data_IF_561423910918
#
_entry.id   IF_561423910918
#
_cell.length_a   1.000
_cell.length_b   1.000
_cell.length_c   1.000
_cell.angle_alpha   90.00
_cell.angle_beta   90.00
_cell.angle_gamma   90.00
#
_symmetry.space_group_name_H-M   'P 1'
#
loop_
_entity.id
_entity.type
_entity.pdbx_description
1 polymer ?
#
# COMPACT_ATOMS: atom_id res chain seq x y z
N UNK A 1 9.03 -11.34 -14.17
CA UNK A 1 8.56 -10.74 -13.21
C UNK A 1 8.00 -11.39 -12.65
N UNK A 2 7.67 -11.42 -11.10
CA UNK A 2 6.57 -12.01 -9.96
C UNK A 2 5.68 -10.97 -9.92
N UNK A 3 4.48 -11.47 -9.88
CA UNK A 3 2.97 -10.93 -9.10
C UNK A 3 2.75 -11.76 -7.91
N UNK A 4 2.91 -10.73 -6.67
CA UNK A 4 2.53 -12.13 -5.71
C UNK A 4 0.63 -11.25 -5.29
N UNK A 5 -0.27 -11.89 -5.61
CA UNK A 5 -1.32 -11.43 -5.97
C UNK A 5 -2.73 -12.69 -5.66
N UNK A 6 -4.33 -12.54 -5.21
CA UNK A 6 -5.27 -13.96 -5.05
C UNK A 6 -5.38 -13.35 -6.51
N UNK A 7 -6.49 -14.44 -6.93
CA UNK A 7 -6.71 -14.81 -8.54
C UNK A 7 -7.90 -13.83 -8.84
N UNK A 8 -8.63 -13.07 -8.23
CA UNK A 8 -9.76 -12.02 -8.52
C UNK A 8 -8.80 -10.83 -8.46
N UNK A 9 -7.81 -10.59 -8.33
CA UNK A 9 -7.48 -9.08 -8.16
C UNK A 9 -7.49 -8.52 -9.88
N UNK A 10 -8.54 -8.16 -10.11
CA UNK A 10 -8.86 -7.11 -11.66
C UNK A 10 -7.69 -6.09 -11.72
N UNK A 11 -7.22 -5.25 -10.33
CA UNK A 11 -6.58 -4.24 -10.85
C UNK A 11 -5.18 -4.94 -11.29
N UNK A 12 -5.01 -6.00 -10.54
CA UNK A 12 -3.74 -6.73 -11.49
C UNK A 12 -3.72 -7.13 -12.92
N UNK A 13 -4.87 -7.73 -13.32
CA UNK A 13 -5.16 -7.64 -14.49
C UNK A 13 -4.68 -6.64 -15.14
N UNK A 14 -5.60 -4.96 -14.90
CA UNK A 14 -4.80 -4.38 -16.01
C UNK A 14 -3.36 -4.33 -16.02
N UNK A 15 -3.07 -4.33 -15.09
CA UNK A 15 -1.30 -4.59 -15.32
C UNK A 15 -0.40 -5.34 -16.40
N UNK A 16 -1.00 -6.68 -16.02
CA UNK A 16 -0.82 -7.95 -16.87
C UNK A 16 -1.06 -7.51 -18.08
N UNK A 17 -2.28 -7.64 -18.61
CA UNK A 17 -2.37 -6.48 -20.05
C UNK A 17 -1.12 -5.83 -20.61
N UNK A 18 -0.59 -4.69 -19.97
CA UNK A 18 0.19 -4.00 -20.36
C UNK A 18 1.97 -4.76 -20.45
N UNK A 19 1.96 -5.24 -19.39
CA UNK A 19 2.85 -6.50 -19.44
C UNK A 19 3.18 -7.13 -20.79
N UNK A 20 2.23 -8.03 -21.12
CA UNK A 20 1.91 -8.60 -22.39
C UNK A 20 1.66 -8.25 -23.58
N UNK A 21 1.47 -7.20 -23.44
CA UNK A 21 1.69 -6.16 -24.49
C UNK A 21 2.86 -5.38 -25.29
N UNK A 22 4.03 -5.81 -24.35
CA UNK A 22 5.01 -5.35 -24.13
C UNK A 22 5.93 -6.42 -24.25
N UNK A 23 5.56 -7.38 -24.47
CA UNK A 23 6.12 -9.03 -24.53
C UNK A 23 7.37 -9.03 -23.16
N UNK A 24 6.77 -9.18 -21.95
CA UNK A 24 7.57 -9.07 -20.73
C UNK A 24 6.87 -10.47 -19.69
N UNK A 25 7.86 -11.38 -19.99
CA UNK A 25 7.81 -12.43 -19.38
C UNK A 25 6.73 -12.08 -17.86
N UNK A 26 5.62 -12.75 -17.51
CA UNK A 26 5.08 -12.80 -15.79
C UNK A 26 4.68 -14.14 -16.00
N UNK A 27 4.91 -13.98 -14.36
CA UNK A 27 4.15 -15.40 -13.55
C UNK A 27 3.23 -14.61 -12.50
N UNK A 28 1.99 -14.86 -12.05
CA UNK A 28 1.51 -14.80 -11.13
C UNK A 28 1.00 -16.05 -10.74
N UNK A 29 1.30 -15.79 -8.99
CA UNK A 29 1.05 -16.43 -8.12
C UNK A 29 0.29 -16.52 -6.76
N UNK A 30 -0.84 -16.52 -6.14
CA UNK A 30 -1.17 -16.53 -4.85
C UNK A 30 -0.49 -16.88 -4.20
N UNK A 31 0.13 -16.92 -3.17
CA UNK A 31 1.05 -17.23 -2.04
C UNK A 31 0.16 -18.64 -1.03
N UNK A 32 -1.37 -17.60 -1.32
CA UNK A 32 -2.11 -19.35 -0.69
C UNK A 32 -1.99 -20.79 -1.43
N UNK A 33 -1.74 -20.61 -2.43
CA UNK A 33 -1.51 -22.20 -3.45
C UNK A 33 0.10 -22.46 -3.03
N UNK A 34 0.60 -21.92 -2.42
CA UNK A 34 1.86 -22.61 -1.72
C UNK A 34 1.46 -23.81 -1.44
N UNK A 35 2.23 -25.25 -1.91
CA UNK A 35 1.71 -26.42 -1.87
C UNK A 35 0.12 -27.04 -2.46
N UNK A 36 -0.02 -25.98 -2.94
CA UNK A 36 -1.36 -26.58 -3.96
C UNK A 36 -1.61 -25.85 -5.04
N UNK A 37 -1.04 -26.13 -6.16
CA UNK A 37 -0.45 -25.52 -7.23
C UNK A 37 0.96 -24.64 -7.63
N UNK A 38 1.43 -24.06 -5.99
CA UNK A 38 2.49 -23.81 -6.22
C UNK A 38 3.47 -24.48 -5.38
N UNK A 39 4.92 -24.72 -6.42
CA UNK A 39 5.82 -25.00 -5.58
C UNK A 39 7.02 -24.48 -5.41
N UNK A 40 8.10 -24.87 -4.28
CA UNK A 40 9.38 -23.87 -3.79
C UNK A 40 10.39 -24.74 -3.83
N UNK A 41 11.14 -24.00 -4.28
CA UNK A 41 12.45 -25.18 -4.00
C UNK A 41 14.25 -23.96 -3.91
N UNK A 42 14.61 -24.21 -3.22
CA UNK A 42 16.23 -23.48 -3.07
C UNK A 42 17.61 -24.12 -2.10
N UNK A 43 18.34 -24.31 -2.96
CA UNK A 43 19.42 -24.67 -2.60
C UNK A 43 20.90 -23.37 -2.31
N UNK A 44 21.26 -23.93 -0.95
CA UNK A 44 22.62 -22.92 -0.56
C UNK A 44 24.05 -24.16 -0.49
N UNK A 45 23.94 -24.20 -2.03
CA UNK A 45 25.43 -24.81 -2.19
C UNK A 45 27.07 -23.67 -2.53
N UNK A 46 28.17 -24.16 -1.66
CA UNK A 46 29.52 -23.32 -2.28
C UNK A 46 28.87 -21.73 -2.24
N UNK A 47 28.62 -21.34 -1.24
CA UNK A 47 28.00 -20.02 -1.60
C UNK A 47 27.51 -19.00 -1.91
N UNK A 48 27.10 -20.08 -2.85
CA UNK A 48 25.29 -19.97 -3.86
C UNK A 48 23.87 -20.07 -3.46
N UNK A 49 23.26 -19.20 -4.32
CA UNK A 49 21.77 -19.34 -3.75
C UNK A 49 21.29 -19.42 -5.26
N UNK A 50 20.48 -20.86 -5.39
CA UNK A 50 19.89 -21.34 -6.69
C UNK A 50 18.60 -21.49 -6.18
N UNK A 51 17.59 -20.45 -6.44
CA UNK A 51 15.86 -20.93 -5.86
C UNK A 51 15.17 -21.04 -7.37
N UNK A 52 14.03 -21.73 -7.58
CA UNK A 52 13.05 -21.79 -8.59
C UNK A 52 11.45 -21.96 -7.55
N UNK A 53 10.39 -21.55 -8.37
CA UNK A 53 9.25 -21.48 -8.46
C UNK A 53 8.70 -22.35 -9.54
N UNK A 54 7.39 -23.20 -8.84
CA UNK A 54 6.66 -23.93 -10.05
C UNK A 54 5.56 -23.78 -10.19
N UNK A 55 4.81 -23.28 -10.86
CA UNK A 55 3.42 -22.05 -10.81
C UNK A 55 2.75 -22.58 -12.41
N UNK A 56 1.79 -23.17 -12.72
CA UNK A 56 0.93 -23.42 -14.04
C UNK A 56 2.02 -24.46 -15.10
N UNK A 57 2.61 -24.92 -14.27
CA UNK A 57 3.57 -25.80 -15.24
C UNK A 57 4.68 -25.14 -15.76
N UNK A 58 5.11 -23.93 -15.44
CA UNK A 58 6.17 -23.02 -15.63
C UNK A 58 7.03 -23.53 -14.63
N UNK A 59 8.60 -23.38 -14.83
CA UNK A 59 9.58 -23.14 -13.65
C UNK A 59 10.09 -21.60 -13.75
N UNK A 60 10.01 -21.13 -13.00
CA UNK A 60 10.93 -19.50 -12.64
C UNK A 60 11.71 -19.42 -11.78
N UNK A 61 12.85 -19.21 -12.34
CA UNK A 61 14.50 -19.21 -11.03
C UNK A 61 14.20 -17.98 -10.81
N UNK A 62 14.24 -17.88 -9.40
CA UNK A 62 14.03 -16.92 -8.00
C UNK A 62 15.56 -15.64 -8.40
N UNK A 63 16.42 -16.55 -8.88
CA UNK A 63 17.48 -15.61 -9.12
C UNK A 63 17.36 -14.87 -10.42
N UNK A 64 16.78 -14.89 -11.13
CA UNK A 64 16.39 -14.44 -12.41
C UNK A 64 15.21 -13.50 -12.69
N UNK A 65 14.68 -13.51 -11.97
CA UNK A 65 13.82 -12.25 -11.30
C UNK A 65 13.76 -10.78 -11.48
N UNK A 66 13.13 -10.45 -12.59
CA UNK A 66 13.73 -8.79 -12.97
C UNK A 66 13.01 -7.73 -11.71
N UNK A 67 12.22 -7.82 -11.33
CA UNK A 67 10.99 -7.40 -10.49
C UNK A 67 10.12 -7.94 -9.60
N UNK A 68 9.86 -8.07 -8.46
CA UNK A 68 8.40 -8.66 -7.87
C UNK A 68 7.47 -7.60 -6.93
N UNK A 69 6.27 -7.96 -7.67
CA UNK A 69 5.43 -6.92 -7.03
C UNK A 69 4.35 -7.78 -5.96
N UNK A 70 4.56 -6.89 -5.28
CA UNK A 70 3.44 -7.61 -4.05
C UNK A 70 2.15 -6.88 -4.07
N UNK A 71 1.47 -7.48 -4.19
CA UNK A 71 0.13 -6.58 -4.73
C UNK A 71 -1.18 -6.96 -3.49
N UNK A 72 -2.01 -8.32 -3.53
CA UNK A 72 -2.94 -8.40 -2.56
C UNK A 72 -2.78 -9.98 -2.48
N UNK A 73 -1.24 -10.81 -1.79
CA UNK A 73 -1.25 -11.94 -1.63
C UNK A 73 -2.04 -12.65 -0.47
N UNK A 74 -2.38 -13.63 -0.61
CA UNK A 74 -2.96 -14.90 0.55
C UNK A 74 -2.03 -15.09 1.33
N UNK A 75 -2.76 -15.68 2.38
CA UNK A 75 -1.71 -16.32 3.29
C UNK A 75 -0.74 -17.44 3.07
N UNK A 76 0.57 -17.33 3.00
CA UNK A 76 1.32 -18.73 2.71
C UNK A 76 0.88 -19.73 3.48
N UNK A 77 0.16 -20.50 3.30
CA UNK A 77 -0.08 -21.45 3.86
C UNK A 77 -0.73 -22.91 3.40
N UNK A 78 -1.12 -22.98 1.87
CA UNK A 78 -1.95 -23.66 0.67
C UNK A 78 -3.71 -23.39 1.47
N UNK A 79 -4.26 -23.88 0.59
CA UNK A 79 -5.73 -23.92 1.00
C UNK A 79 -6.23 -24.99 1.72
N UNK A 80 -5.63 -26.05 2.15
CA UNK A 80 -5.91 -26.45 3.63
C UNK A 80 -6.91 -26.13 4.46
N UNK A 81 -8.17 -26.84 4.92
CA UNK A 81 -9.10 -26.40 5.34
C UNK A 81 -9.21 -25.50 6.99
N UNK A 82 -7.76 -26.44 7.48
CA UNK A 82 -7.11 -25.21 8.53
C UNK A 82 -5.65 -25.63 8.51
N UNK A 83 -4.81 -24.17 7.96
CA UNK A 83 -3.07 -24.76 8.42
C UNK A 83 -2.80 -24.00 9.73
N UNK A 84 -2.16 -25.04 9.98
CA UNK A 84 -1.97 -24.68 11.68
C UNK A 84 -1.00 -23.49 11.33
N UNK A 85 -0.63 -22.69 12.22
CA UNK A 85 -0.36 -21.25 12.44
C UNK A 85 1.47 -21.75 11.89
N UNK A 86 2.26 -22.50 12.44
CA UNK A 86 3.23 -23.15 11.92
C UNK A 86 4.10 -23.24 10.91
N UNK A 87 2.68 -23.82 10.01
CA UNK A 87 3.06 -24.57 8.39
C UNK A 87 2.81 -22.76 8.04
N UNK A 88 2.01 -21.82 8.36
CA UNK A 88 2.19 -20.66 7.70
C UNK A 88 3.61 -19.74 7.66
N UNK A 89 3.54 -19.98 9.11
CA UNK A 89 4.65 -19.33 9.32
C UNK A 89 6.15 -19.69 8.88
N UNK A 90 6.06 -20.96 8.20
CA UNK A 90 7.36 -21.91 7.57
C UNK A 90 7.02 -21.43 5.93
N UNK A 91 5.80 -21.23 5.39
CA UNK A 91 5.76 -21.09 4.17
C UNK A 91 6.34 -19.38 4.11
N UNK A 92 5.52 -19.12 4.82
CA UNK A 92 6.13 -17.32 4.81
C UNK A 92 7.51 -16.84 4.88
N UNK A 93 8.11 -17.86 5.80
CA UNK A 93 9.62 -17.32 5.41
C UNK A 93 10.74 -18.21 4.43
N UNK A 94 9.94 -19.23 4.01
CA UNK A 94 10.93 -19.70 3.05
C UNK A 94 10.13 -18.82 1.51
N UNK A 95 9.22 -18.40 1.32
CA UNK A 95 8.89 -17.89 -0.07
C UNK A 95 9.54 -16.40 -0.06
N UNK A 96 9.42 -15.48 1.36
CA UNK A 96 9.52 -14.05 1.43
C UNK A 96 11.04 -14.38 1.54
N UNK A 97 11.88 -15.50 2.17
CA UNK A 97 13.12 -15.44 2.34
C UNK A 97 13.94 -15.70 1.41
N UNK A 98 13.46 -16.56 0.44
CA UNK A 98 14.00 -16.64 -1.03
C UNK A 98 14.28 -16.20 -1.72
N UNK A 99 12.80 -15.22 -1.82
CA UNK A 99 12.35 -14.05 -2.67
C UNK A 99 13.64 -13.03 -2.64
N UNK A 100 13.64 -12.50 -1.35
CA UNK A 100 14.73 -11.58 -0.59
C UNK A 100 16.12 -11.95 -0.80
N UNK A 101 16.24 -12.93 -1.47
CA UNK A 101 17.82 -13.32 -1.72
C UNK A 101 17.83 -13.44 -3.38
N UNK A 102 17.08 -12.87 -3.97
CA UNK A 102 16.98 -12.35 -5.20
C UNK A 102 17.62 -10.75 -5.71
N UNK A 103 18.21 -10.82 -6.60
CA UNK A 103 18.80 -8.97 -7.16
C UNK A 103 17.22 -7.86 -7.69
N UNK A 104 16.19 -8.88 -7.47
CA UNK A 104 14.93 -8.50 -8.05
C UNK A 104 14.55 -7.15 -7.48
N UNK A 105 13.81 -5.95 -7.91
CA UNK A 105 13.11 -4.78 -7.87
C UNK A 105 12.07 -5.03 -7.01
N UNK A 106 11.59 -4.37 -6.17
CA UNK A 106 10.55 -4.54 -5.38
C UNK A 106 9.19 -3.35 -5.41
N UNK A 107 8.02 -4.09 -5.57
CA UNK A 107 6.94 -2.97 -5.69
C UNK A 107 5.84 -3.22 -4.81
N UNK A 108 5.94 -3.30 -3.37
CA UNK A 108 6.75 -2.70 -2.35
C UNK A 108 7.64 -3.54 -1.36
N UNK A 109 8.87 -3.60 -1.11
CA UNK A 109 9.23 -4.23 -0.60
C UNK A 109 8.71 -4.60 0.53
N UNK A 110 8.48 -5.88 1.01
CA UNK A 110 7.41 -6.02 2.00
C UNK A 110 7.77 -5.36 3.52
N UNK A 111 9.23 -5.73 3.91
CA UNK A 111 9.66 -4.53 5.44
C UNK A 111 8.72 -3.39 5.42
N UNK A 112 9.41 -2.69 4.01
CA UNK A 112 9.13 -1.29 3.85
C UNK A 112 7.64 -0.79 3.77
N UNK A 113 6.44 -1.98 3.67
CA UNK A 113 5.45 -2.44 3.16
C UNK A 113 4.48 -2.21 4.61
N UNK A 114 5.26 -3.31 5.67
CA UNK A 114 4.72 -3.73 6.85
C UNK A 114 5.20 -2.33 7.32
N UNK A 115 6.15 -1.71 7.69
CA UNK A 115 6.76 -0.66 8.21
C UNK A 115 5.21 0.53 7.80
N UNK A 116 5.32 0.74 6.88
CA UNK A 116 4.59 1.90 5.79
C UNK A 116 2.95 1.60 6.28
N UNK A 117 2.30 0.12 6.73
CA UNK A 117 1.24 0.00 7.27
C UNK A 117 0.62 0.59 8.69
N UNK A 118 1.64 1.23 9.58
CA UNK A 118 0.84 1.47 10.66
C UNK A 118 0.61 3.20 10.64
N UNK A 119 -0.31 3.50 10.76
CA UNK A 119 -0.82 4.56 10.40
C UNK A 119 -0.32 5.98 11.85
N UNK A 120 0.12 5.41 12.89
CA UNK A 120 0.63 6.44 13.60
C UNK A 120 2.03 6.49 13.20
N UNK A 121 2.53 5.93 12.63
CA UNK A 121 3.96 5.76 12.14
C UNK A 121 3.97 6.81 10.79
N UNK A 122 2.83 6.79 9.97
CA UNK A 122 2.55 7.68 8.68
C UNK A 122 2.14 8.64 8.91
N UNK A 123 1.56 9.53 9.56
CA UNK A 123 0.78 10.82 10.29
C UNK A 123 1.86 11.39 11.00
N UNK A 124 3.36 10.53 11.77
CA UNK A 124 4.46 10.92 11.93
C UNK A 124 5.70 11.06 10.95
N UNK A 125 5.57 10.11 10.30
CA UNK A 125 6.37 10.35 8.48
C UNK A 125 6.00 12.04 8.15
N UNK A 126 4.64 12.16 7.74
CA UNK A 126 4.20 13.02 6.54
C UNK A 126 4.39 14.33 7.76
N UNK A 127 3.94 14.35 8.87
CA UNK A 127 4.62 15.94 9.13
C UNK A 127 5.96 16.08 9.26
N UNK A 128 6.92 15.36 9.58
CA UNK A 128 8.27 15.64 9.23
C UNK A 128 8.52 15.94 7.79
N UNK A 129 7.68 15.07 6.97
CA UNK A 129 8.42 15.81 5.10
C UNK A 129 7.38 16.72 5.20
N UNK A 130 6.38 17.56 5.82
CA UNK A 130 5.94 18.81 5.70
C UNK A 130 4.45 18.62 4.88
N UNK A 131 4.12 17.63 5.04
CA UNK A 131 2.41 17.62 4.89
C UNK A 131 1.59 17.78 6.11
N UNK A 132 0.44 18.63 5.60
CA UNK A 132 -0.50 19.18 6.05
C UNK A 132 -1.34 18.10 6.82
N UNK A 133 -1.32 17.58 8.60
CA UNK A 133 -1.90 16.04 8.86
C UNK A 133 -2.77 16.82 10.20
N UNK A 134 -4.25 16.59 10.17
CA UNK A 134 -5.11 16.67 10.81
C UNK A 134 -4.72 16.63 12.25
N UNK A 135 -5.32 17.53 13.46
CA UNK A 135 -4.94 16.75 14.84
C UNK A 135 -5.61 15.35 14.91
N UNK A 136 -4.40 14.80 15.69
CA UNK A 136 -5.21 13.35 15.77
C UNK A 136 -4.85 13.06 17.47
N UNK A 137 -5.18 12.09 18.08
CA UNK A 137 -4.97 11.38 19.34
C UNK A 137 -5.76 9.91 18.67
N UNK A 138 -4.59 9.03 19.45
CA UNK A 138 -5.10 7.37 19.41
C UNK A 138 -4.55 7.26 20.58
N UNK A 139 -5.96 6.76 21.72
CA UNK A 139 -5.63 6.85 23.02
C UNK A 139 -6.58 5.41 23.59
N UNK A 140 -6.20 4.97 24.83
CA UNK A 140 -6.93 3.74 25.15
C UNK A 140 -7.90 4.69 26.81
N UNK A 141 -7.56 6.07 26.48
CA UNK A 141 -7.66 6.90 27.92
C UNK A 141 -9.04 7.57 27.94
N UNK A 142 -10.26 7.14 28.31
CA UNK A 142 -11.37 7.82 28.15
C UNK A 142 -11.52 9.56 28.75
N UNK A 143 -10.33 9.87 29.59
CA UNK A 143 -10.00 11.56 29.76
C UNK A 143 -9.43 11.82 28.15
N UNK A 144 -8.29 11.22 28.27
CA UNK A 144 -7.80 11.60 27.10
C UNK A 144 -8.45 12.26 25.94
N UNK A 145 -9.36 10.98 25.52
CA UNK A 145 -10.44 11.78 24.81
C UNK A 145 -11.58 12.10 24.86
N UNK A 146 -11.93 12.61 25.85
CA UNK A 146 -12.83 13.98 25.90
C UNK A 146 -11.88 15.02 25.79
N UNK A 147 -10.30 15.17 26.78
CA UNK A 147 -10.07 16.49 26.56
C UNK A 147 -9.41 16.91 24.68
N UNK A 148 -9.45 16.11 24.27
CA UNK A 148 -9.09 16.08 22.93
C UNK A 148 -10.86 16.52 22.25
N UNK A 149 -11.40 16.24 22.44
CA UNK A 149 -13.10 16.29 21.55
C UNK A 149 -13.49 17.89 22.36
N UNK A 150 -12.92 18.27 23.60
CA UNK A 150 -13.11 19.59 24.15
C UNK A 150 -12.56 20.35 23.08
N UNK A 151 -10.98 20.25 22.75
CA UNK A 151 -10.26 20.85 21.87
C UNK A 151 -10.23 21.26 20.53
N UNK A 152 -11.21 19.87 20.10
CA UNK A 152 -11.40 19.79 18.68
C UNK A 152 -13.07 19.09 18.53
N UNK A 153 -13.99 20.14 18.70
CA UNK A 153 -15.95 19.54 18.51
C UNK A 153 -16.02 18.81 17.29
N UNK A 154 -15.07 18.73 16.14
CA UNK A 154 -15.58 18.40 14.92
C UNK A 154 -14.96 16.99 14.69
N UNK A 155 -15.00 16.18 15.36
CA UNK A 155 -14.07 14.83 15.34
C UNK A 155 -14.78 14.04 14.57
N UNK A 156 -14.04 12.85 13.51
CA UNK A 156 -14.09 11.71 13.08
C UNK A 156 -13.33 10.54 14.10
N UNK A 157 -14.30 9.45 14.44
CA UNK A 157 -13.06 8.36 14.33
C UNK A 157 -13.25 7.12 13.66
N UNK A 158 -12.02 6.56 13.51
CA UNK A 158 -11.37 5.47 12.18
C UNK A 158 -10.59 4.69 13.05
N UNK A 159 -10.54 3.39 12.38
CA UNK A 159 -10.31 1.86 12.80
C UNK A 159 -8.62 2.56 12.63
N UNK A 160 -7.72 1.52 13.39
CA UNK A 160 -6.07 1.97 13.53
C UNK A 160 -5.69 1.23 12.31
N UNK A 161 -5.90 0.01 12.30
CA UNK A 161 -5.75 -0.96 11.65
C UNK A 161 -6.34 -0.97 10.27
N UNK A 162 -7.42 -0.09 9.35
CA UNK A 162 -8.37 -0.06 8.03
C UNK A 162 -9.33 -0.87 8.29
N UNK A 163 -9.07 -2.32 8.68
CA UNK A 163 -10.20 -2.99 8.26
C UNK A 163 -10.46 -4.09 9.75
N UNK A 164 -12.31 -4.47 9.94
CA UNK A 164 -12.02 -5.55 10.92
C UNK A 164 -11.64 -6.71 10.73
N UNK A 165 -10.70 -7.14 11.40
CA UNK A 165 -10.69 -8.72 10.68
C UNK A 165 -11.64 -10.26 11.03
N UNK A 166 -12.69 -9.96 10.22
CA UNK A 166 -13.80 -11.07 10.04
C UNK A 166 -13.36 -11.80 9.07
N UNK A 167 -13.74 -12.85 8.51
CA UNK A 167 -13.86 -13.39 7.07
C UNK A 167 -15.23 -13.30 6.39
N UNK A 168 -15.36 -12.64 4.99
CA UNK A 168 -14.42 -11.67 4.63
C UNK A 168 -14.25 -10.52 5.09
N UNK A 169 -12.57 -9.94 5.31
CA UNK A 169 -12.65 -8.55 5.60
C UNK A 169 -13.23 -7.53 5.59
N UNK A 170 -13.99 -7.06 6.30
CA UNK A 170 -15.27 -6.07 6.20
C UNK A 170 -14.62 -4.38 6.38
N UNK A 171 -13.99 -3.34 5.44
CA UNK A 171 -14.56 -2.40 5.55
C UNK A 171 -14.95 -1.34 6.30
N UNK A 172 -14.05 -1.15 7.69
CA UNK A 172 -14.73 0.02 8.83
C UNK A 172 -14.75 1.28 8.09
N UNK A 173 -16.05 2.01 8.38
CA UNK A 173 -15.78 3.56 7.66
C UNK A 173 -15.49 4.44 8.72
N UNK A 174 -15.32 5.21 7.84
CA UNK A 174 -14.73 6.67 9.08
C UNK A 174 -16.49 7.23 9.55
N UNK A 175 -16.41 7.62 10.63
CA UNK A 175 -17.32 7.97 11.29
C UNK A 175 -17.40 9.47 12.12
N UNK A 176 -18.54 10.34 12.06
CA UNK A 176 -18.46 11.22 12.84
C UNK A 176 -18.52 11.37 14.29
N UNK A 177 -17.85 12.20 15.25
CA UNK A 177 -18.41 11.40 16.84
C UNK A 177 -19.13 12.40 16.81
N UNK A 178 -20.45 11.99 17.73
CA UNK A 178 -21.69 12.72 17.86
C UNK A 178 -21.09 13.84 19.22
N UNK A 179 -21.63 14.90 19.43
CA UNK A 179 -21.06 16.13 20.38
C UNK A 179 -21.54 15.27 21.85
N UNK A 180 -22.63 14.90 21.90
CA UNK A 180 -23.06 13.90 23.51
C UNK A 180 -22.13 12.56 23.22
N UNK A 181 -20.97 12.16 22.62
CA UNK A 181 -20.52 10.68 22.77
C UNK A 181 -19.93 10.81 24.14
N UNK A 182 -19.99 9.24 24.69
CA UNK A 182 -19.58 8.87 25.99
C UNK A 182 -18.46 8.04 25.29
N UNK A 183 -17.33 8.66 26.01
CA UNK A 183 -15.90 7.86 25.47
C UNK A 183 -15.44 7.19 26.48
N UNK A 184 -16.37 6.70 27.19
CA UNK A 184 -15.99 5.09 28.26
C UNK A 184 -15.80 4.11 27.52
N UNK A 185 -16.48 3.96 26.61
CA UNK A 185 -15.76 2.17 25.57
C UNK A 185 -14.26 2.15 25.22
N UNK A 186 -14.05 3.70 25.20
CA UNK A 186 -12.34 4.17 24.88
C UNK A 186 -11.49 2.84 25.38
N UNK A 187 -11.83 2.61 26.72
CA UNK A 187 -11.14 1.98 27.75
C UNK A 187 -10.75 0.42 27.30
N UNK A 188 -12.04 0.03 26.14
CA UNK A 188 -11.36 -1.50 25.76
C UNK A 188 -10.83 -1.69 24.90
N UNK A 189 -9.72 -0.27 23.82
CA UNK A 189 -9.30 -0.37 22.77
C UNK A 189 -8.68 0.99 22.46
N UNK A 190 -7.62 0.47 21.73
CA UNK A 190 -7.26 2.05 21.27
C UNK A 190 -8.25 2.53 20.00
N UNK A 191 -8.29 3.81 20.42
CA UNK A 191 -9.23 4.71 19.39
C UNK A 191 -8.35 5.93 18.72
N UNK A 192 -8.47 6.19 17.63
CA UNK A 192 -7.96 6.84 16.71
C UNK A 192 -9.44 7.86 16.78
N UNK A 193 -9.16 8.95 17.34
CA UNK A 193 -10.15 10.12 17.06
C UNK A 193 -9.16 11.85 16.30
N UNK A 194 -9.75 11.90 15.73
CA UNK A 194 -9.08 12.88 14.43
C UNK A 194 -9.94 14.17 14.12
N UNK A 195 -9.66 15.32 14.17
CA UNK A 195 -10.47 16.66 13.52
C UNK A 195 -10.79 16.18 12.36
N UNK A 196 -12.37 16.60 12.09
CA UNK A 196 -12.84 16.56 10.74
C UNK A 196 -12.51 17.52 9.92
N UNK A 197 -11.87 17.01 8.56
CA UNK A 197 -11.33 18.41 7.62
C UNK A 197 -12.55 18.82 7.12
N UNK A 198 -13.06 20.10 7.21
CA UNK A 198 -14.53 20.50 6.23
C UNK A 198 -13.91 20.84 4.85
N UNK A 199 -13.91 19.62 3.87
CA UNK A 199 -13.20 18.93 2.44
C UNK A 199 -14.15 19.46 1.88
N UNK A 200 -13.64 20.29 0.38
CA UNK A 200 -14.67 21.02 -0.41
C UNK A 200 -14.47 19.29 -1.81
N UNK A 201 -13.17 18.26 -1.32
CA UNK A 201 -13.00 17.22 -2.49
C UNK A 201 -12.18 15.98 -1.76
N UNK A 202 -12.18 15.10 -1.94
CA UNK A 202 -11.22 14.29 -1.70
C UNK A 202 -10.15 14.05 -3.02
N UNK A 203 -9.00 14.33 -2.22
CA UNK A 203 -8.15 13.87 -3.45
C UNK A 203 -7.56 12.54 -2.91
N UNK A 204 -7.19 11.03 -4.07
CA UNK A 204 -6.44 9.73 -4.53
C UNK A 204 -5.29 10.65 -5.10
N UNK A 205 -3.66 10.24 -5.02
CA UNK A 205 -2.62 10.37 -5.44
C UNK A 205 -1.89 9.26 -5.66
N UNK A 206 -2.23 8.50 -6.67
CA UNK A 206 -1.04 7.52 -6.78
C UNK A 206 0.22 7.58 -7.03
N UNK A 207 1.09 7.23 -6.37
CA UNK A 207 3.17 7.54 -6.40
C UNK A 207 3.15 6.10 -7.12
N UNK A 208 4.26 6.09 -8.40
CA UNK A 208 4.67 4.97 -9.07
C UNK A 208 5.78 5.40 -9.69
N UNK A 209 7.07 4.76 -8.01
CA UNK A 209 8.29 5.16 -7.88
C UNK A 209 8.58 7.00 -8.15
N UNK A 210 9.01 7.66 -9.02
CA UNK A 210 9.12 9.07 -9.63
C UNK A 210 7.43 9.75 -10.01
N UNK A 211 6.96 9.24 -10.55
CA UNK A 211 5.54 9.62 -11.36
C UNK A 211 4.49 10.04 -10.11
N UNK A 212 3.86 10.81 -10.39
CA UNK A 212 2.47 11.56 -9.76
C UNK A 212 1.10 11.25 -10.53
N UNK A 213 0.03 10.71 -9.81
CA UNK A 213 -1.28 10.39 -10.70
C UNK A 213 -2.18 10.72 -10.01
N UNK A 214 -2.09 12.19 -9.81
CA UNK A 214 -3.52 12.43 -8.50
C UNK A 214 -5.14 12.92 -9.36
N UNK A 215 -6.02 11.79 -8.65
CA UNK A 215 -7.59 12.55 -8.73
C UNK A 215 -7.99 13.21 -7.78
N UNK A 216 -9.27 14.35 -8.27
CA UNK A 216 -9.97 15.18 -7.25
C UNK A 216 -11.15 14.47 -7.37
N UNK A 217 -11.95 14.00 -6.51
CA UNK A 217 -13.37 14.14 -6.36
C UNK A 217 -13.97 15.26 -5.54
N UNK A 218 -14.79 16.19 -6.14
CA UNK A 218 -15.50 17.39 -5.42
C UNK A 218 -16.62 16.70 -4.72
N UNK A 219 -16.59 17.48 -3.07
CA UNK A 219 -17.80 17.08 -2.34
C UNK A 219 -19.16 17.27 -2.72
N UNK A 220 -19.92 16.88 -3.07
CA UNK A 220 -21.64 17.49 -3.30
C UNK A 220 -21.89 18.26 -2.30
N UNK A 221 -22.65 19.75 -2.85
CA UNK A 221 -23.11 21.15 -2.33
C UNK A 221 -23.95 20.36 -1.35
N UNK A 222 -25.07 19.16 -1.87
CA UNK A 222 -25.85 18.39 -0.94
C UNK A 222 -25.11 17.37 0.13
N UNK A 223 -24.01 16.37 0.01
CA UNK A 223 -23.39 15.98 0.97
C UNK A 223 -24.02 16.10 2.15
N UNK A 224 -24.73 14.86 2.77
CA UNK A 224 -24.72 14.61 4.14
C UNK A 224 -23.20 15.08 4.77
N UNK A 225 -23.20 16.01 5.92
CA UNK A 225 -22.16 16.43 6.81
C UNK A 225 -21.56 14.45 7.73
N UNK A 226 -22.46 13.94 7.86
CA UNK A 226 -22.28 12.03 8.34
C UNK A 226 -21.43 11.46 7.26
N UNK A 227 -21.45 11.98 5.97
CA UNK A 227 -21.05 10.77 5.01
C UNK A 227 -19.47 11.21 4.91
N UNK A 228 -18.92 11.18 5.83
CA UNK A 228 -17.57 11.88 5.45
C UNK A 228 -16.06 10.93 4.77
N UNK A 229 -16.56 9.70 4.66
CA UNK A 229 -16.00 8.38 4.26
C UNK A 229 -16.28 8.07 2.65
N UNK A 230 -15.59 8.74 1.45
CA UNK A 230 -15.80 8.69 -0.04
C UNK A 230 -15.70 7.37 -0.71
N UNK A 231 -16.13 6.53 0.01
CA UNK A 231 -15.86 4.76 -0.37
C UNK A 231 -17.37 4.64 -0.08
N UNK A 232 -17.97 4.96 0.89
CA UNK A 232 -19.63 5.08 1.72
C UNK A 232 -20.58 5.99 1.02
N UNK A 233 -19.83 7.36 0.37
CA UNK A 233 -20.48 8.23 0.20
C UNK A 233 -21.76 7.87 -0.68
N UNK A 234 -22.63 8.58 -1.06
CA UNK A 234 -24.00 8.38 -2.27
C UNK A 234 -23.28 8.65 -3.40
N UNK A 235 -23.32 8.32 -4.49
CA UNK A 235 -22.97 8.72 -6.05
C UNK A 235 -22.66 10.01 -6.10
N UNK A 236 -21.82 10.85 -6.05
CA UNK A 236 -21.30 12.11 -6.70
C UNK A 236 -20.70 12.80 -7.82
N UNK A 237 -19.84 13.80 -7.24
CA UNK A 237 -19.05 13.66 -8.79
C UNK A 237 -17.86 12.30 -9.08
N UNK A 238 -17.93 12.73 -10.73
CA UNK A 238 -16.58 11.65 -10.37
C UNK A 238 -15.08 12.32 -10.56
N UNK A 239 -14.65 11.55 -10.57
CA UNK A 239 -13.01 11.72 -10.48
C UNK A 239 -12.61 12.24 -11.51
N UNK A 240 -11.87 13.46 -11.11
CA UNK A 240 -11.20 14.26 -12.40
C UNK A 240 -9.59 14.01 -12.18
N UNK A 241 -8.96 14.36 -13.41
CA UNK A 241 -7.63 14.32 -12.87
C UNK A 241 -6.86 15.89 -11.98
N UNK A 242 -6.11 16.01 -11.57
CA UNK A 242 -5.68 17.27 -10.97
C UNK A 242 -3.86 17.27 -10.79
N UNK A 243 -3.44 18.74 -11.02
CA UNK A 243 -2.07 18.66 -11.00
C UNK A 243 -1.92 18.43 -8.96
N UNK A 244 -0.44 18.08 -8.71
CA UNK A 244 0.08 17.96 -7.28
C UNK A 244 0.41 19.28 -7.13
N UNK A 245 0.02 20.02 -6.17
CA UNK A 245 0.52 21.49 -5.69
C UNK A 245 2.41 20.42 -6.12
N UNK A 246 2.95 21.74 -5.63
CA UNK A 246 4.57 21.80 -5.86
C UNK A 246 5.12 21.22 -4.86
N UNK A 247 4.55 21.82 -3.74
CA UNK A 247 4.93 22.03 -2.47
C UNK A 247 4.35 20.71 -1.68
N UNK A 248 3.21 19.77 -1.94
CA UNK A 248 2.84 18.68 -1.80
C UNK A 248 3.07 17.39 -2.39
N UNK A 249 4.10 17.64 -3.35
CA UNK A 249 4.89 17.08 -4.29
C UNK A 249 6.33 16.70 -3.74
N UNK A 250 7.23 18.01 -3.24
CA UNK A 250 8.11 17.74 -2.88
C UNK A 250 7.85 16.93 -1.75
N UNK A 251 7.25 17.49 -1.02
CA UNK A 251 6.58 16.66 0.68
C UNK A 251 5.93 14.98 0.56
N UNK A 252 5.40 14.52 -0.67
CA UNK A 252 5.40 13.20 -1.03
C UNK A 252 6.45 12.41 -1.74
N UNK A 253 7.33 13.04 -2.33
CA UNK A 253 8.35 12.48 -2.75
C UNK A 253 9.13 12.57 -1.68
N UNK A 254 9.83 13.11 -0.31
CA UNK A 254 10.59 13.20 0.57
C UNK A 254 9.88 11.84 1.38
N UNK A 255 8.50 11.67 1.58
CA UNK A 255 7.90 10.92 1.93
C UNK A 255 8.55 9.27 1.39
N UNK A 256 7.68 9.26 0.02
CA UNK A 256 8.25 7.97 -0.14
C UNK A 256 9.21 7.41 -0.67
N UNK A 257 10.70 8.31 -0.33
CA UNK A 257 11.74 8.33 -0.10
C UNK A 257 12.32 7.29 1.23
N UNK A 258 11.77 8.15 2.21
CA UNK A 258 11.83 7.82 3.61
C UNK A 258 11.24 6.67 4.21
N UNK A 259 10.17 6.27 3.57
CA UNK A 259 9.29 4.74 3.63
C UNK A 259 10.01 4.13 2.78
N UNK A 260 11.09 3.94 2.07
CA UNK A 260 11.27 3.14 1.12
C UNK A 260 10.26 2.49 0.13
N UNK A 261 9.15 3.62 -0.35
CA UNK A 261 8.12 2.75 -1.12
C UNK A 261 8.17 3.06 -2.53
N UNK A 262 7.98 2.31 -3.60
CA UNK A 262 8.06 2.31 -5.16
C UNK A 262 6.83 2.70 -5.86
N UNK A 263 5.43 2.08 -4.38
CA UNK A 263 3.93 2.25 -4.62
C UNK A 263 3.32 3.01 -3.45
N UNK A 264 2.57 3.75 -3.51
CA UNK A 264 2.11 4.58 -2.59
C UNK A 264 0.58 5.01 -3.43
N UNK A 265 -1.34 4.39 -2.68
CA UNK A 265 -2.08 5.20 -3.10
C UNK A 265 -2.34 6.46 -1.42
N UNK A 266 -1.84 7.65 -1.77
CA UNK A 266 -2.12 8.86 -0.77
C UNK A 266 -3.96 9.21 -0.85
N UNK A 267 -4.60 9.30 0.16
CA UNK A 267 -5.10 10.32 0.59
C UNK A 267 -5.40 11.39 0.94
N UNK A 268 -5.36 12.84 0.57
CA UNK A 268 -5.76 13.88 1.01
C UNK A 268 -7.59 14.32 1.22
N UNK A 269 -7.44 15.00 1.97
CA UNK A 269 -8.99 15.94 2.36
C UNK A 269 -8.52 17.45 1.57
N UNK A 270 -8.71 17.74 0.58
CA UNK A 270 -8.76 19.37 0.10
C UNK A 270 -10.07 19.91 0.67
N UNK A 271 -8.94 21.22 1.67
CA UNK A 271 -9.91 22.30 2.45
C UNK A 271 -10.29 23.97 1.22
N UNK A 272 -11.24 24.51 1.79
CA UNK A 272 -11.54 25.58 0.90
C UNK A 272 -10.65 26.36 0.77
N UNK A 273 -9.43 25.90 0.99
CA UNK A 273 -8.01 27.20 1.29
C UNK A 273 -7.54 26.54 -0.41
N UNK A 274 -7.78 25.16 -0.71
CA UNK A 274 -7.04 24.48 -1.22
C UNK A 274 -5.53 23.51 -0.12
N UNK A 275 -5.76 23.64 0.71
CA UNK A 275 -4.91 22.88 1.40
C UNK A 275 -4.99 21.42 0.96
N UNK A 276 -4.08 20.25 0.77
CA UNK A 276 -3.93 19.43 0.79
C UNK A 276 -3.46 18.06 2.42
N UNK A 277 -4.94 17.71 3.45
CA UNK A 277 -4.66 17.38 4.26
C UNK A 277 -4.23 15.84 3.92
N UNK A 278 -2.82 15.24 4.53
CA UNK A 278 -2.54 14.40 4.73
C UNK A 278 -3.60 13.26 5.68
N UNK A 279 -4.32 12.43 4.84
CA UNK A 279 -5.14 11.41 5.85
C UNK A 279 -4.28 9.57 5.60
N UNK A 280 -3.96 9.45 5.05
CA UNK A 280 -3.44 7.81 4.69
C UNK A 280 -2.17 7.73 3.85
N UNK A 281 -1.57 6.55 3.71
CA UNK A 281 -0.95 6.38 2.29
C UNK A 281 -0.71 4.77 2.46
N UNK A 282 -1.58 4.23 1.23
CA UNK A 282 -1.84 2.83 1.26
C UNK A 282 -1.01 2.01 0.49
N UNK A 283 0.02 1.28 0.38
CA UNK A 283 1.39 1.15 -0.33
C UNK A 283 1.06 -0.33 -0.41
N UNK A 284 -0.47 -0.86 -0.78
CA UNK A 284 -1.18 -1.55 -1.71
C UNK A 284 -2.57 -1.48 -2.04
N UNK A 285 -2.35 0.74 -2.49
CA UNK A 285 -4.05 0.62 -2.57
C UNK A 285 -4.53 -0.01 -3.57
N UNK A 286 -6.00 0.23 -3.70
CA UNK A 286 -6.74 0.47 -5.10
C UNK A 286 -6.87 1.59 -5.94
N UNK A 287 -6.24 1.46 -7.53
CA UNK A 287 -6.35 2.49 -8.21
C UNK A 287 -7.36 2.64 -9.82
N UNK A 288 -7.70 1.18 -9.73
CA UNK A 288 -8.41 0.77 -10.88
C UNK A 288 -9.64 1.24 -11.22
N UNK A 289 -10.55 1.81 -10.18
CA UNK A 289 -11.37 2.83 -10.10
C UNK A 289 -11.12 4.51 -10.58
N UNK A 290 -9.55 4.78 -10.20
CA UNK A 290 -9.40 6.17 -10.17
C UNK A 290 -8.98 6.12 -12.20
N UNK A 291 -8.24 4.74 -12.44
CA UNK A 291 -8.00 5.06 -13.92
C UNK A 291 -8.89 4.90 -15.55
N UNK A 292 -9.92 4.10 -14.37
CA UNK A 292 -11.37 4.12 -15.58
C UNK A 292 -12.11 5.39 -15.32
N UNK A 293 -12.39 5.87 -14.18
CA UNK A 293 -12.89 6.95 -14.49
C UNK A 293 -12.19 8.22 -14.75
N UNK A 294 -10.98 8.49 -14.85
CA UNK A 294 -9.62 9.32 -15.15
C UNK A 294 -9.40 9.35 -16.67
N UNK A 295 -9.43 8.19 -16.46
CA UNK A 295 -8.33 7.29 -17.91
C UNK A 295 -6.64 7.89 -17.83
N UNK A 296 -6.39 8.21 -16.40
CA UNK A 296 -4.96 8.14 -16.33
C UNK A 296 -4.11 6.71 -16.65
N UNK A 297 -3.12 6.83 -17.05
CA UNK A 297 -2.93 5.56 -17.41
C UNK A 297 -1.60 4.70 -16.38
N UNK A 298 -2.55 4.84 -14.70
CA UNK A 298 -1.91 4.03 -13.72
C UNK A 298 -1.07 2.81 -13.89
N UNK A 299 -2.19 1.68 -14.39
CA UNK A 299 -2.09 0.93 -14.87
C UNK A 299 -0.55 0.62 -16.03
N UNK A 300 -0.54 1.05 -16.69
CA UNK A 300 0.60 1.03 -17.54
C UNK A 300 2.18 1.87 -17.21
N UNK A 301 1.65 2.77 -16.21
CA UNK A 301 3.01 2.99 -15.32
C UNK A 301 3.37 2.33 -14.66
N UNK A 302 2.96 1.37 -13.69
CA UNK A 302 2.98 0.09 -12.63
C UNK A 302 3.63 -0.89 -14.07
N UNK A 303 3.04 -0.71 -14.99
CA UNK A 303 3.88 -2.35 -15.83
C UNK A 303 5.34 -1.45 -16.66
N UNK A 304 5.25 -0.38 -16.81
CA UNK A 304 6.41 -0.07 -17.42
C UNK A 304 7.53 0.27 -16.30
N UNK A 305 7.63 0.58 -15.34
CA UNK A 305 8.25 0.48 -13.61
C UNK A 305 8.60 -0.92 -13.88
N UNK A 306 7.44 -1.75 -13.51
CA UNK A 306 8.11 -3.56 -13.54
C UNK A 306 8.98 -3.93 -14.84
N UNK A 307 8.52 -3.29 -15.85
CA UNK A 307 9.26 -3.95 -16.98
C UNK A 307 11.00 -3.61 -16.78
N UNK A 308 11.21 -2.60 -16.26
CA UNK A 308 12.64 -2.27 -16.65
C UNK A 308 13.62 -2.90 -16.18
N UNK A 309 14.85 -3.05 -16.75
CA UNK A 309 15.88 -3.98 -16.12
C UNK A 309 16.34 -4.01 -15.23
N UNK A 310 17.10 -4.55 -14.05
CA UNK A 310 17.52 -4.34 -12.99
C UNK A 310 19.16 -3.66 -12.91
N UNK A 311 19.50 -2.89 -12.58
CA UNK A 311 20.35 -2.08 -12.95
C UNK A 311 21.99 -2.77 -12.87
N UNK A 312 22.46 -3.69 -13.84
CA UNK A 312 23.81 -4.19 -13.27
C UNK A 312 24.40 -3.96 -12.62
N UNK A 313 24.59 -5.20 -11.24
CA UNK A 313 25.66 -4.99 -9.97
C UNK A 313 27.03 -4.34 -11.19
N UNK A 314 27.95 -3.29 -10.00
CA UNK A 314 29.56 -2.98 -10.57
C UNK A 314 30.17 -4.47 -10.17
N UNK A 315 30.65 -4.75 -11.69
CA UNK A 315 31.54 -5.44 -11.77
C UNK A 315 32.58 -5.58 -10.50
N UNK A 316 32.82 -6.37 -9.57
CA UNK A 316 34.14 -6.84 -9.01
C UNK A 316 35.12 -7.16 -9.41
N UNK A 317 34.87 -6.37 -10.60
CA UNK A 317 36.61 -6.92 -11.04
C UNK A 317 37.82 -5.79 -11.32
N UNK A 318 37.21 -4.63 -10.61
CA UNK A 318 38.46 -3.23 -10.10
C UNK A 318 39.23 -3.34 -9.20
N UNK A 319 38.94 -4.60 -8.05
CA UNK A 319 39.02 -4.50 -6.76
C UNK A 319 40.68 -5.20 -6.62
N UNK A 320 41.27 -6.12 -7.44
CA UNK A 320 42.46 -6.62 -7.58
C UNK A 320 44.07 -6.30 -7.95
N UNK A 321 44.10 -5.36 -8.33
CA UNK A 321 45.57 -5.01 -8.88
C UNK A 321 45.52 -3.36 -7.32
N UNK A 322 46.67 -3.88 -6.45
CA UNK A 322 47.49 -2.90 -5.88
C UNK A 322 48.66 -3.45 -5.06
N UNK A 323 49.34 -3.98 -5.65
CA UNK A 323 51.05 -3.85 -4.85
C UNK A 323 50.97 -4.63 -3.50
N UNK A 324 51.65 -5.59 -3.79
CA UNK A 324 52.33 -6.32 -2.79
C UNK A 324 53.57 -5.88 -3.26
N UNK A 325 54.72 -4.52 -2.35
CA UNK A 325 56.06 -4.61 -2.67
C UNK A 325 56.27 -3.64 -1.15
#
# INVERSE_FOLDING_TARGET
MLILTCEEDVTADMVVVHLNGSGVPVVRIDPADLTDGVSLSGEFVHGRFRGHLSAGGRLVSINGLRSVWVRRPGTPAGRAAQPSAWLTEEASQALYGMLRGSDARWMNHPDAARQARHKPWQLRLAQRCGLPVPATVITTFPRAAREFAERFPDLVVKPVSGAHPQDPPRAVPTSRVAPDTDFSAVAFGPTLLQRRIAKRADIRLTVVGERFLAARKATAPDADPAEVDVRFAAPGAPWEPVEVPPRTADAVRAYVRRAELTYGAFDFAEDADGTWWFLECNQSGQFGFVEVETGQPIARTIAEWLARPVPAAPSEADGASSTLR
#
